data_IF_302682700561
#
_entry.id   IF_302682700561
#
_cell.length_a   1.000
_cell.length_b   1.000
_cell.length_c   1.000
_cell.angle_alpha   90.00
_cell.angle_beta   90.00
_cell.angle_gamma   90.00
#
_symmetry.space_group_name_H-M   'P 1'
#
loop_
_entity.id
_entity.type
_entity.pdbx_description
1 polymer ?
#
# COMPACT_ATOMS: atom_id res chain seq x y z
N UNK A 1 -24.03 65.58 29.34
CA UNK A 1 -23.34 64.88 28.65
C UNK A 1 -22.14 64.95 28.16
N UNK A 2 -21.35 63.96 28.37
CA UNK A 2 -19.82 63.57 28.35
C UNK A 2 -19.56 62.96 28.52
N UNK A 3 -19.47 61.31 28.65
CA UNK A 3 -18.74 60.07 29.29
C UNK A 3 -17.43 59.74 28.53
N UNK A 4 -16.67 60.15 28.92
CA UNK A 4 -15.11 60.00 28.68
C UNK A 4 -14.93 58.41 29.42
N UNK A 5 -14.90 57.37 27.55
CA UNK A 5 -14.45 56.30 27.72
C UNK A 5 -12.66 56.38 27.86
N UNK A 6 -12.71 55.44 29.16
CA UNK A 6 -11.00 55.17 29.38
C UNK A 6 -10.77 53.64 28.53
N UNK A 7 -9.38 53.60 28.69
CA UNK A 7 -9.24 52.84 27.27
C UNK A 7 -9.63 51.10 27.16
N UNK A 8 -8.85 50.33 26.13
CA UNK A 8 -9.02 49.12 25.80
C UNK A 8 -8.09 48.36 24.99
N UNK A 9 -7.01 47.49 25.81
CA UNK A 9 -5.93 47.10 24.77
C UNK A 9 -5.44 46.92 23.89
N UNK A 10 -4.08 46.92 23.97
CA UNK A 10 -2.89 46.38 23.05
C UNK A 10 -2.59 45.07 23.11
N UNK A 11 -3.26 44.37 22.12
CA UNK A 11 -2.70 42.71 21.69
C UNK A 11 -0.94 42.66 20.88
N UNK A 12 -0.33 42.46 22.04
CA UNK A 12 0.94 41.78 22.23
C UNK A 12 1.04 40.68 21.54
N UNK A 13 0.81 40.60 20.11
CA UNK A 13 1.43 39.04 19.37
C UNK A 13 3.23 39.33 19.74
N UNK A 14 3.16 38.10 20.90
CA UNK A 14 4.78 38.10 20.75
C UNK A 14 4.87 36.65 19.64
N UNK A 15 5.63 37.25 18.43
CA UNK A 15 6.32 36.49 17.75
C UNK A 15 7.36 36.07 18.56
N UNK A 16 7.36 34.75 18.19
CA UNK A 16 8.30 33.71 18.29
C UNK A 16 8.90 33.36 17.26
N UNK A 17 10.53 33.33 18.10
CA UNK A 17 11.67 33.38 16.86
C UNK A 17 11.64 31.58 17.03
N UNK A 18 11.21 31.11 15.73
CA UNK A 18 11.34 30.29 15.02
C UNK A 18 12.29 30.48 14.10
N UNK A 19 12.82 30.85 13.86
CA UNK A 19 13.73 31.29 12.69
C UNK A 19 15.00 30.61 12.58
N UNK A 20 15.52 29.32 12.47
CA UNK A 20 16.37 28.61 12.42
C UNK A 20 16.41 27.16 12.39
N UNK A 21 15.54 26.53 11.84
CA UNK A 21 15.09 24.81 11.54
C UNK A 21 15.02 24.06 10.85
N UNK A 22 14.93 25.00 9.47
CA UNK A 22 14.81 24.52 8.39
C UNK A 22 15.97 24.92 7.09
N UNK A 23 17.33 24.28 7.24
CA UNK A 23 18.43 24.01 6.18
C UNK A 23 18.03 23.12 5.11
N UNK A 24 17.69 23.71 4.17
CA UNK A 24 16.94 22.96 2.85
C UNK A 24 18.41 22.83 1.94
N UNK A 25 18.74 21.64 2.67
CA UNK A 25 20.03 20.57 1.82
C UNK A 25 19.57 19.32 1.91
N UNK A 26 18.99 18.76 1.19
CA UNK A 26 19.35 17.19 0.39
C UNK A 26 19.37 16.02 0.82
N UNK A 27 18.05 15.47 0.46
CA UNK A 27 17.28 13.82 1.03
C UNK A 27 17.81 13.51 2.01
N UNK A 28 18.23 13.57 3.20
CA UNK A 28 17.93 12.37 4.07
C UNK A 28 16.52 11.96 4.71
N UNK A 29 16.83 10.85 4.34
CA UNK A 29 14.97 10.16 4.95
C UNK A 29 14.63 10.73 6.42
N UNK A 30 13.54 10.66 6.81
CA UNK A 30 12.61 10.73 8.06
C UNK A 30 14.00 9.64 8.82
N UNK A 31 14.77 10.38 9.67
CA UNK A 31 15.53 9.77 10.59
C UNK A 31 14.52 9.22 11.83
N UNK A 32 14.23 8.17 11.60
CA UNK A 32 13.17 7.63 12.74
C UNK A 32 13.34 7.08 14.31
N UNK A 33 15.08 7.61 14.21
CA UNK A 33 15.41 7.59 15.56
C UNK A 33 15.41 8.88 16.78
N UNK A 34 15.02 10.01 15.86
CA UNK A 34 14.87 11.59 16.83
C UNK A 34 13.42 10.71 17.38
N UNK A 35 12.11 11.02 16.51
CA UNK A 35 10.76 10.59 17.34
C UNK A 35 11.15 9.48 18.44
N UNK A 36 12.08 8.67 18.58
CA UNK A 36 11.96 7.67 19.41
C UNK A 36 12.31 8.16 20.89
N UNK A 37 13.67 9.01 21.14
CA UNK A 37 14.30 9.68 21.49
C UNK A 37 13.44 10.50 22.50
N UNK A 38 12.46 11.70 21.70
CA UNK A 38 10.96 12.14 22.43
C UNK A 38 10.10 11.83 23.14
N UNK A 39 9.96 10.45 22.63
CA UNK A 39 8.87 9.64 23.33
C UNK A 39 9.71 8.84 24.56
N UNK A 40 10.60 8.33 24.76
CA UNK A 40 11.62 8.00 25.45
C UNK A 40 11.15 9.05 27.04
N UNK A 41 12.27 10.28 26.37
CA UNK A 41 11.98 11.37 27.41
C UNK A 41 10.74 11.90 27.77
N UNK A 42 9.78 11.95 27.24
CA UNK A 42 8.08 12.24 27.77
C UNK A 42 7.39 10.88 28.53
N UNK A 43 8.24 9.79 28.16
CA UNK A 43 7.60 8.75 29.09
C UNK A 43 8.38 8.67 30.47
N UNK A 44 9.67 8.69 30.35
CA UNK A 44 10.14 8.99 31.72
C UNK A 44 10.08 10.25 32.54
N UNK A 45 9.27 11.76 31.99
CA UNK A 45 8.80 12.55 32.93
C UNK A 45 7.21 12.59 33.19
N UNK A 46 6.74 11.39 32.91
CA UNK A 46 5.44 11.40 32.93
C UNK A 46 5.53 10.12 34.73
N UNK A 47 4.30 11.03 35.80
CA UNK A 47 4.50 9.92 37.10
C UNK A 47 3.82 8.94 37.19
N UNK A 48 3.87 8.03 36.01
CA UNK A 48 3.16 6.81 36.12
C UNK A 48 4.11 5.80 36.61
N UNK A 49 3.76 4.42 36.39
CA UNK A 49 4.61 3.40 36.87
C UNK A 49 5.79 2.97 36.55
N UNK A 50 6.49 2.76 36.98
CA UNK A 50 8.03 1.98 36.27
C UNK A 50 7.48 0.82 35.55
N UNK A 51 6.94 -0.06 35.57
CA UNK A 51 6.55 -0.81 34.85
C UNK A 51 5.46 -0.75 33.48
N UNK A 52 4.83 0.43 33.54
CA UNK A 52 4.02 0.96 32.17
C UNK A 52 5.23 2.00 31.56
N UNK A 53 5.92 3.07 31.91
CA UNK A 53 6.98 3.15 31.57
C UNK A 53 7.97 2.15 30.27
N UNK A 54 8.15 1.15 31.27
CA UNK A 54 9.12 -0.08 30.47
C UNK A 54 8.40 -0.17 29.26
N UNK A 55 6.88 -0.61 29.24
CA UNK A 55 5.89 -0.98 28.47
C UNK A 55 5.78 0.21 27.16
N UNK A 56 5.68 1.58 28.10
CA UNK A 56 5.62 2.23 26.70
C UNK A 56 6.89 2.25 25.60
N UNK A 57 7.69 2.23 26.67
CA UNK A 57 9.69 2.54 25.65
C UNK A 57 9.86 0.74 24.61
N UNK A 58 9.01 -0.09 25.04
CA UNK A 58 8.64 -1.40 24.53
C UNK A 58 7.88 -0.74 22.92
N UNK A 59 6.77 -0.32 23.22
CA UNK A 59 5.78 -0.03 22.43
C UNK A 59 6.32 1.26 21.56
N UNK A 60 7.17 1.93 22.00
CA UNK A 60 7.53 3.08 21.37
C UNK A 60 8.42 2.32 19.97
N UNK A 61 8.87 1.12 20.20
CA UNK A 61 9.73 0.79 19.11
C UNK A 61 8.53 0.02 17.97
N UNK A 62 7.33 -0.23 18.46
CA UNK A 62 6.34 -0.63 17.44
C UNK A 62 6.18 0.16 16.09
N UNK A 63 5.99 -0.75 15.32
CA UNK A 63 5.58 -0.30 13.76
C UNK A 63 4.13 0.57 13.83
N UNK A 64 3.50 0.62 14.87
CA UNK A 64 1.85 1.39 14.73
C UNK A 64 2.17 1.99 16.16
N UNK A 65 2.99 2.69 16.53
CA UNK A 65 3.32 3.57 17.71
C UNK A 65 1.87 4.52 17.92
N UNK A 66 1.78 5.13 16.77
CA UNK A 66 0.49 6.31 16.80
C UNK A 66 -0.56 5.60 17.13
N UNK A 67 -1.06 4.35 16.67
CA UNK A 67 -1.89 3.97 16.67
C UNK A 67 -2.62 3.58 18.04
N UNK A 68 -1.49 3.07 18.76
CA UNK A 68 -1.24 2.44 20.33
C UNK A 68 -1.58 3.87 21.22
N UNK A 69 -0.28 4.70 21.12
CA UNK A 69 -0.67 6.58 21.30
C UNK A 69 -2.58 6.79 21.58
N UNK A 70 -2.65 6.95 20.40
CA UNK A 70 -4.33 7.24 20.33
C UNK A 70 -5.17 6.59 20.77
N UNK A 71 -5.00 5.12 20.75
CA UNK A 71 -5.78 4.21 21.45
C UNK A 71 -5.76 4.49 22.93
N UNK A 72 -4.89 4.77 23.35
CA UNK A 72 -4.01 4.96 24.89
C UNK A 72 -5.37 6.33 25.85
N UNK A 73 -4.80 7.57 24.34
CA UNK A 73 -5.51 8.56 24.47
C UNK A 73 -6.80 8.40 24.71
N UNK A 74 -7.48 7.68 23.70
CA UNK A 74 -9.12 7.57 23.72
C UNK A 74 -9.55 6.63 25.02
N UNK A 75 -8.82 5.82 25.26
CA UNK A 75 -9.43 5.21 26.71
C UNK A 75 -8.77 5.87 28.48
N UNK A 76 -8.10 6.98 28.27
CA UNK A 76 -8.46 7.90 29.41
C UNK A 76 -9.58 8.83 29.01
N UNK A 77 -9.68 8.93 28.01
CA UNK A 77 -11.10 10.34 27.21
C UNK A 77 -12.35 9.42 27.45
N UNK A 78 -12.48 8.39 28.02
CA UNK A 78 -13.78 7.27 27.87
C UNK A 78 -14.39 8.22 28.77
N UNK A 79 -15.27 9.29 28.01
CA UNK A 79 -16.14 9.72 29.30
C UNK A 79 -17.82 9.28 29.06
N UNK A 80 -18.54 9.48 28.29
CA UNK A 80 -20.03 8.27 28.33
C UNK A 80 -19.95 7.32 27.03
N UNK A 81 -18.40 7.15 26.53
CA UNK A 81 -18.05 6.03 25.29
C UNK A 81 -17.49 4.91 25.99
N UNK A 82 -18.22 3.37 25.85
CA UNK A 82 -17.65 2.72 25.92
C UNK A 82 -16.47 1.65 24.68
N UNK A 83 -15.64 1.69 25.22
CA UNK A 83 -14.94 0.53 24.08
C UNK A 83 -15.52 -0.64 23.86
N UNK A 84 -16.03 -1.33 23.07
CA UNK A 84 -16.53 -2.88 22.59
C UNK A 84 -15.33 -3.72 22.05
N UNK A 85 -14.18 -3.13 21.66
CA UNK A 85 -13.38 -3.78 20.94
C UNK A 85 -11.94 -2.98 20.66
N UNK A 86 -10.45 -3.79 20.97
CA UNK A 86 -10.54 -4.72 21.66
C UNK A 86 -10.77 -4.59 23.14
N UNK A 87 -11.31 -5.48 24.39
CA UNK A 87 -12.35 -5.12 25.47
C UNK A 87 -12.43 -6.45 25.80
N UNK A 88 -12.05 -6.95 26.94
CA UNK A 88 -12.35 -8.15 28.13
C UNK A 88 -13.48 -9.28 27.28
N UNK A 89 -12.85 -9.78 27.09
CA UNK A 89 -13.92 -11.71 26.65
C UNK A 89 -13.86 -11.39 24.76
N UNK A 90 -13.04 -10.60 24.57
CA UNK A 90 -13.41 -10.33 23.00
C UNK A 90 -13.07 -11.68 22.46
N UNK A 91 -12.04 -12.34 22.91
CA UNK A 91 -11.08 -13.24 21.93
C UNK A 91 -12.08 -14.24 21.32
N UNK A 92 -13.10 -14.64 21.57
CA UNK A 92 -14.11 -15.01 20.83
C UNK A 92 -15.00 -14.32 19.23
N UNK A 93 -14.73 -13.31 19.44
CA UNK A 93 -14.89 -12.77 17.73
C UNK A 93 -13.47 -12.70 16.99
N UNK A 94 -12.37 -13.26 17.68
CA UNK A 94 -11.10 -13.69 16.80
C UNK A 94 -11.39 -13.65 15.22
N UNK A 95 -12.70 -15.24 15.29
CA UNK A 95 -12.70 -16.13 14.49
C UNK A 95 -13.31 -15.46 13.49
N UNK A 96 -14.24 -14.54 13.56
CA UNK A 96 -15.15 -13.55 12.47
C UNK A 96 -13.82 -12.75 11.55
N UNK A 97 -12.86 -12.39 12.03
CA UNK A 97 -11.65 -11.53 11.48
C UNK A 97 -11.14 -12.14 10.08
N UNK A 98 -11.00 -12.19 9.11
CA UNK A 98 -10.51 -12.51 8.15
C UNK A 98 -9.11 -12.33 8.52
N UNK A 99 -8.08 -11.02 9.05
CA UNK A 99 -7.27 -11.24 9.44
C UNK A 99 -7.01 -11.10 10.65
N UNK A 100 -6.77 -11.51 11.78
CA UNK A 100 -6.36 -10.85 12.84
C UNK A 100 -4.93 -10.04 12.77
N UNK A 101 -5.58 -8.75 12.98
CA UNK A 101 -4.58 -7.43 13.18
C UNK A 101 -3.62 -7.85 14.59
N UNK A 102 -2.43 -8.12 14.43
CA UNK A 102 -1.67 -8.41 15.43
C UNK A 102 -1.79 -7.24 16.29
N UNK A 103 -2.00 -5.91 15.92
CA UNK A 103 -2.57 -4.51 16.62
C UNK A 103 -3.29 -4.59 17.95
N UNK A 104 -4.38 -5.33 17.41
CA UNK A 104 -5.47 -5.60 18.66
C UNK A 104 -5.40 -6.56 19.53
N UNK A 105 -4.50 -7.37 19.34
CA UNK A 105 -3.55 -8.38 20.32
C UNK A 105 -2.90 -7.31 21.38
N UNK A 106 -1.88 -6.47 20.77
CA UNK A 106 -0.92 -5.67 21.47
C UNK A 106 -1.83 -4.77 22.27
N UNK A 107 -2.70 -4.22 21.87
CA UNK A 107 -3.44 -3.03 22.37
C UNK A 107 -4.61 -4.16 23.69
N UNK A 108 -5.22 -5.08 22.94
CA UNK A 108 -5.86 -6.08 24.34
C UNK A 108 -4.70 -6.47 25.67
N UNK A 109 -3.34 -7.00 25.39
CA UNK A 109 -2.87 -6.86 26.38
C UNK A 109 -2.00 -5.73 27.20
N UNK A 110 -1.96 -4.59 26.53
CA UNK A 110 -1.73 -3.30 27.04
C UNK A 110 -2.86 -3.12 28.08
N UNK A 111 -4.01 -2.70 27.74
CA UNK A 111 -5.48 -2.64 28.58
C UNK A 111 -5.44 -3.60 28.92
N UNK A 112 -5.56 -4.23 29.36
CA UNK A 112 -6.46 -5.38 29.67
C UNK A 112 -5.84 -6.71 30.91
N UNK A 113 -4.67 -7.07 30.36
CA UNK A 113 -3.59 -8.34 30.55
C UNK A 113 -2.50 -7.74 31.76
N UNK A 114 -2.36 -6.48 32.05
CA UNK A 114 -1.54 -5.96 33.04
C UNK A 114 0.04 -6.74 32.41
N UNK A 115 0.34 -7.43 31.36
CA UNK A 115 1.17 -8.11 31.39
C UNK A 115 2.25 -7.40 30.58
N UNK A 116 3.42 -7.43 30.68
CA UNK A 116 4.57 -7.52 30.04
C UNK A 116 5.11 -8.52 29.00
N UNK A 117 4.89 -7.55 28.04
CA UNK A 117 4.79 -8.25 26.52
C UNK A 117 6.54 -8.45 26.63
N UNK A 118 6.71 -9.97 26.24
CA UNK A 118 7.71 -10.91 26.20
C UNK A 118 8.27 -10.46 25.03
N UNK A 119 9.82 -11.01 25.02
CA UNK A 119 10.25 -10.66 23.90
C UNK A 119 9.89 -12.10 22.63
N UNK A 120 9.36 -12.81 23.14
CA UNK A 120 8.80 -13.98 22.91
C UNK A 120 7.50 -13.69 21.67
N UNK A 121 6.82 -12.82 22.40
CA UNK A 121 5.48 -12.26 21.21
C UNK A 121 5.83 -11.24 20.59
N UNK A 122 6.86 -10.42 20.54
CA UNK A 122 7.12 -9.33 19.58
C UNK A 122 7.88 -10.31 18.68
N UNK A 123 8.45 -11.33 18.52
CA UNK A 123 9.17 -12.06 17.35
C UNK A 123 8.35 -13.04 16.87
N UNK A 124 6.66 -13.14 17.08
CA UNK A 124 5.91 -14.01 16.50
C UNK A 124 5.50 -12.98 15.51
N UNK A 125 6.32 -12.58 14.79
CA UNK A 125 5.81 -12.07 13.13
C UNK A 125 5.96 -13.41 12.29
N UNK A 126 4.95 -13.98 11.42
CA UNK A 126 4.92 -14.64 10.15
C UNK A 126 5.07 -15.94 10.01
N UNK A 127 3.84 -16.69 11.64
CA UNK A 127 4.27 -18.05 11.71
C UNK A 127 2.49 -18.63 12.01
N UNK A 128 1.69 -18.20 11.71
CA UNK A 128 -0.02 -18.62 12.34
C UNK A 128 -0.37 -18.73 10.88
N UNK A 129 -0.22 -20.51 10.18
CA UNK A 129 -1.23 -20.93 8.84
C UNK A 129 -2.31 -21.71 9.79
N UNK A 130 -3.09 -20.64 10.70
CA UNK A 130 -4.43 -21.47 10.93
C UNK A 130 -4.99 -22.18 10.04
N UNK A 131 -4.76 -23.36 10.48
CA UNK A 131 -6.22 -24.06 9.51
C UNK A 131 -7.33 -24.32 10.59
N UNK A 132 -8.07 -23.21 9.60
CA UNK A 132 -9.30 -23.42 9.97
C UNK A 132 -10.11 -23.60 8.94
N UNK A 133 -11.07 -24.94 8.69
CA UNK A 133 -12.22 -25.03 7.76
C UNK A 133 -13.57 -23.48 8.09
N UNK A 134 -12.83 -23.21 7.40
CA UNK A 134 -14.24 -21.77 7.73
C UNK A 134 -14.79 -22.36 6.77
N UNK A 135 -16.00 -22.43 6.98
CA UNK A 135 -17.39 -22.90 6.56
C UNK A 135 -17.21 -21.23 5.70
N UNK A 136 -16.87 -21.47 4.36
CA UNK A 136 -17.04 -20.51 2.97
C UNK A 136 -18.53 -19.47 3.40
N UNK A 137 -17.99 -18.15 3.32
CA UNK A 137 -18.85 -17.11 3.77
C UNK A 137 -19.89 -17.44 2.42
N UNK A 138 -21.30 -18.30 2.59
CA UNK A 138 -22.03 -18.35 1.68
C UNK A 138 -23.81 -17.51 2.09
N UNK A 139 -24.12 -17.30 3.44
CA UNK A 139 -25.27 -16.59 3.62
C UNK A 139 -25.14 -15.43 3.21
N UNK A 140 -24.36 -14.35 2.94
CA UNK A 140 -24.02 -12.67 2.58
C UNK A 140 -24.23 -12.67 0.58
N UNK A 141 -23.24 -13.74 0.17
CA UNK A 141 -23.71 -14.01 -1.27
C UNK A 141 -25.11 -14.55 -1.72
N UNK A 142 -25.50 -15.77 -0.99
CA UNK A 142 -26.96 -16.44 -1.29
C UNK A 142 -27.64 -14.96 -1.15
N UNK A 143 -28.05 -14.27 -0.11
CA UNK A 143 -29.07 -13.23 -0.23
C UNK A 143 -29.09 -12.52 -1.76
N UNK A 144 -27.63 -12.21 -1.98
CA UNK A 144 -27.73 -11.28 -2.88
C UNK A 144 -27.83 -11.83 -4.66
N UNK A 145 -27.24 -13.35 -4.28
CA UNK A 145 -27.70 -14.11 -5.36
C UNK A 145 -29.57 -14.30 -5.73
N UNK A 146 -29.93 -14.99 -4.83
CA UNK A 146 -31.87 -14.62 -4.55
C UNK A 146 -32.22 -13.32 -5.25
N UNK A 147 -31.92 -12.28 -4.81
CA UNK A 147 -32.10 -10.74 -5.20
C UNK A 147 -32.06 -10.84 -6.50
N UNK A 148 -31.46 -11.19 -7.54
CA UNK A 148 -31.01 -11.28 -8.78
C UNK A 148 -32.06 -12.28 -9.73
N UNK A 149 -32.66 -13.10 -9.25
CA UNK A 149 -33.14 -14.59 -10.18
C UNK A 149 -34.54 -14.13 -10.79
N UNK A 150 -34.65 -13.74 -10.43
CA UNK A 150 -36.51 -12.79 -11.21
C UNK A 150 -36.72 -12.38 -12.46
N UNK A 151 -36.32 -13.22 -13.47
CA UNK A 151 -36.84 -12.82 -15.00
C UNK A 151 -37.04 -14.31 -15.59
N UNK A 152 -38.31 -14.25 -15.81
CA UNK A 152 -39.26 -14.63 -16.77
C UNK A 152 -38.83 -15.29 -18.22
N UNK A 153 -38.69 -16.42 -18.41
CA UNK A 153 -38.65 -17.34 -20.06
C UNK A 153 -39.65 -17.12 -20.63
N UNK A 154 -39.09 -16.61 -22.20
CA UNK A 154 -39.78 -17.04 -23.51
C UNK A 154 -38.62 -17.63 -24.43
N UNK A 155 -39.28 -18.53 -24.72
CA UNK A 155 -38.38 -19.58 -26.04
C UNK A 155 -38.59 -19.41 -27.07
N UNK A 156 -37.69 -19.07 -28.07
CA UNK A 156 -37.85 -19.26 -29.58
C UNK A 156 -35.94 -19.40 -30.09
N UNK A 157 -36.41 -20.65 -31.17
CA UNK A 157 -36.25 -21.23 -31.73
C UNK A 157 -35.34 -21.60 -32.98
N UNK A 158 -34.41 -22.32 -33.62
CA UNK A 158 -33.62 -22.10 -34.40
C UNK A 158 -32.29 -21.13 -34.91
N UNK A 159 -31.28 -21.48 -36.30
CA UNK A 159 -31.14 -22.65 -36.73
C UNK A 159 -29.89 -22.14 -37.64
N UNK A 160 -28.81 -23.01 -38.00
CA UNK A 160 -27.94 -23.39 -39.07
C UNK A 160 -26.84 -22.43 -39.38
N UNK A 161 -25.57 -22.97 -39.45
CA UNK A 161 -24.47 -22.56 -40.46
C UNK A 161 -23.24 -21.67 -40.64
N UNK A 162 -22.45 -22.49 -40.11
CA UNK A 162 -20.99 -21.94 -41.18
C UNK A 162 -20.52 -20.88 -41.39
N UNK A 163 -19.16 -20.55 -41.31
CA UNK A 163 -17.77 -20.22 -41.70
C UNK A 163 -16.60 -19.98 -41.33
N UNK A 164 -15.47 -20.45 -41.85
CA UNK A 164 -13.84 -20.92 -40.85
C UNK A 164 -13.29 -18.57 -41.13
N UNK A 165 -12.27 -18.58 -39.93
CA UNK A 165 -11.99 -18.11 -40.36
C UNK A 165 -10.35 -18.93 -38.62
N UNK A 166 -9.10 -19.30 -39.17
CA UNK A 166 -8.35 -19.47 -38.99
C UNK A 166 -6.86 -19.01 -38.80
N UNK A 167 -7.72 -17.83 -38.09
CA UNK A 167 -6.34 -16.64 -38.34
C UNK A 167 -5.85 -16.48 -37.04
N UNK A 168 -5.83 -17.01 -35.71
CA UNK A 168 -4.95 -17.49 -34.71
C UNK A 168 -4.03 -18.06 -34.26
N UNK A 169 -3.09 -18.01 -34.80
CA UNK A 169 -1.35 -19.15 -35.19
C UNK A 169 -0.82 -18.06 -34.08
N UNK A 170 -0.35 -18.34 -32.96
CA UNK A 170 0.90 -17.47 -32.04
C UNK A 170 2.01 -17.72 -32.50
N UNK A 171 2.55 -16.97 -32.82
CA UNK A 171 4.22 -16.78 -32.86
C UNK A 171 4.71 -17.77 -32.33
N UNK A 172 5.33 -18.77 -32.44
CA UNK A 172 6.37 -19.87 -32.12
C UNK A 172 7.81 -18.66 -32.48
N UNK A 173 8.39 -18.64 -31.47
CA UNK A 173 9.78 -18.21 -31.38
C UNK A 173 10.61 -19.28 -31.00
N UNK A 174 11.23 -19.78 -31.82
CA UNK A 174 12.47 -20.41 -32.12
C UNK A 174 14.16 -19.65 -31.80
N UNK A 175 14.22 -19.75 -30.37
CA UNK A 175 16.01 -20.32 -30.40
C UNK A 175 15.61 -20.30 -29.02
N UNK A 176 16.57 -21.41 -28.46
CA UNK A 176 17.02 -21.75 -27.39
C UNK A 176 18.39 -20.92 -26.85
N UNK A 177 18.65 -19.28 -26.41
CA UNK A 177 19.84 -19.68 -25.62
C UNK A 177 19.97 -20.46 -24.69
N UNK A 178 21.05 -20.92 -23.87
CA UNK A 178 21.66 -21.36 -22.46
C UNK A 178 21.67 -19.84 -21.70
N UNK A 179 20.80 -19.66 -21.22
CA UNK A 179 21.11 -19.97 -19.61
C UNK A 179 19.79 -19.64 -18.72
N UNK A 180 19.33 -20.57 -17.61
CA UNK A 180 18.29 -20.69 -16.99
C UNK A 180 18.53 -19.47 -15.73
N UNK A 181 18.39 -18.04 -16.09
CA UNK A 181 17.66 -16.98 -15.07
C UNK A 181 15.93 -17.10 -15.79
N UNK A 182 15.46 -17.65 -15.34
CA UNK A 182 14.04 -17.35 -15.03
C UNK A 182 13.66 -16.03 -14.65
N UNK A 183 13.70 -14.96 -15.96
CA UNK A 183 13.08 -13.51 -15.66
C UNK A 183 11.08 -13.64 -15.28
N UNK A 184 11.23 -12.81 -14.14
CA UNK A 184 10.09 -13.21 -13.15
C UNK A 184 9.69 -11.75 -13.74
N UNK A 185 8.44 -11.21 -14.28
CA UNK A 185 7.45 -10.53 -14.57
C UNK A 185 6.53 -10.33 -13.48
N UNK A 186 6.30 -9.13 -13.09
CA UNK A 186 5.45 -8.67 -12.20
C UNK A 186 4.38 -7.93 -12.65
N UNK A 187 3.40 -8.07 -11.49
CA UNK A 187 2.28 -6.70 -11.93
C UNK A 187 2.52 -5.46 -12.66
N UNK A 188 3.67 -4.98 -11.70
CA UNK A 188 4.22 -3.64 -11.58
C UNK A 188 5.29 -3.48 -13.22
N UNK A 189 5.73 -4.60 -13.10
CA UNK A 189 6.09 -4.22 -14.73
C UNK A 189 5.06 -4.21 -15.85
N UNK A 190 4.12 -4.76 -15.92
CA UNK A 190 3.11 -4.71 -17.04
C UNK A 190 2.81 -3.26 -16.77
N UNK A 191 2.02 -2.92 -15.80
CA UNK A 191 1.58 -1.70 -15.50
C UNK A 191 3.03 -0.61 -15.92
N UNK A 192 4.18 -0.39 -15.62
CA UNK A 192 4.59 0.64 -16.20
C UNK A 192 4.55 0.56 -17.66
N UNK A 193 4.86 -0.64 -18.31
CA UNK A 193 4.58 -0.65 -19.91
C UNK A 193 3.37 -0.27 -20.67
N UNK A 194 2.27 -0.81 -20.16
CA UNK A 194 1.33 -0.14 -20.52
C UNK A 194 0.71 1.04 -20.12
N UNK A 195 1.09 1.92 -19.11
CA UNK A 195 1.37 3.66 -18.69
C UNK A 195 1.93 3.78 -20.06
N UNK A 196 3.04 3.48 -19.98
CA UNK A 196 4.12 4.30 -20.79
C UNK A 196 3.75 4.31 -22.62
N UNK A 197 2.94 3.49 -22.61
CA UNK A 197 2.75 3.20 -24.20
C UNK A 197 0.84 4.09 -24.29
N UNK A 198 0.14 4.08 -23.07
CA UNK A 198 -0.58 5.01 -23.16
C UNK A 198 -0.48 6.04 -22.78
N UNK A 199 0.55 7.05 -22.19
CA UNK A 199 1.38 8.10 -22.45
C UNK A 199 1.74 8.52 -23.76
N UNK A 200 2.48 7.44 -24.22
CA UNK A 200 2.52 7.80 -25.98
C UNK A 200 1.90 8.49 -26.65
N UNK A 201 0.87 7.64 -26.64
CA UNK A 201 -0.51 7.40 -27.56
C UNK A 201 -1.69 8.85 -26.83
N UNK A 202 -1.20 8.93 -25.94
CA UNK A 202 -2.03 10.39 -25.38
C UNK A 202 -0.85 11.93 -25.87
N UNK A 203 0.44 11.49 -26.49
CA UNK A 203 0.88 12.71 -26.88
C UNK A 203 0.75 12.75 -28.45
N UNK A 204 1.03 11.32 -28.77
CA UNK A 204 1.10 11.53 -30.43
C UNK A 204 0.14 12.17 -31.06
N UNK A 205 -1.71 11.56 -30.56
CA UNK A 205 -2.60 11.80 -31.42
C UNK A 205 -3.11 13.39 -31.28
N UNK A 206 -2.31 13.57 -30.57
CA UNK A 206 -3.38 15.43 -30.28
C UNK A 206 -4.84 15.35 -29.70
N UNK A 207 -4.82 14.65 -30.17
CA UNK A 207 -6.87 14.33 -30.15
C UNK A 207 -7.28 12.89 -29.31
N UNK A 208 -7.36 12.75 -28.27
CA UNK A 208 -7.75 11.82 -27.51
C UNK A 208 -9.28 11.69 -27.65
N UNK A 209 -10.06 10.96 -28.28
CA UNK A 209 -10.83 10.42 -28.44
C UNK A 209 -12.21 10.38 -27.10
N UNK A 210 -13.26 11.17 -27.25
CA UNK A 210 -13.98 11.50 -25.34
C UNK A 210 -14.17 10.47 -25.16
N UNK A 211 -14.44 9.14 -25.95
CA UNK A 211 -14.50 7.85 -25.48
C UNK A 211 -13.75 7.24 -24.62
N UNK A 212 -12.51 7.03 -25.01
CA UNK A 212 -11.72 6.82 -24.66
C UNK A 212 -10.51 7.66 -23.43
N UNK A 213 -11.48 8.90 -23.37
CA UNK A 213 -11.12 9.86 -21.76
C UNK A 213 -11.86 9.32 -20.72
N UNK A 214 -13.05 8.42 -20.66
CA UNK A 214 -13.90 7.80 -20.07
C UNK A 214 -13.06 6.60 -19.12
N UNK A 215 -12.73 6.04 -20.43
CA UNK A 215 -11.84 4.61 -19.91
C UNK A 215 -10.34 5.26 -19.25
N UNK A 216 -9.74 5.88 -19.49
CA UNK A 216 -8.54 6.55 -18.83
C UNK A 216 -8.92 7.03 -17.49
N UNK A 217 -9.63 7.55 -17.30
CA UNK A 217 -10.17 8.42 -16.07
C UNK A 217 -10.37 7.34 -15.04
N UNK A 218 -11.10 6.47 -15.34
CA UNK A 218 -11.86 5.38 -14.89
C UNK A 218 -10.03 4.33 -14.30
N UNK A 219 -9.21 4.38 -15.40
CA UNK A 219 -7.98 3.58 -14.91
C UNK A 219 -7.39 4.54 -14.05
N UNK A 220 -6.90 5.84 -14.12
CA UNK A 220 -6.52 6.70 -13.39
C UNK A 220 -6.63 7.04 -11.98
N UNK A 221 -8.06 6.95 -11.87
CA UNK A 221 -8.83 6.24 -10.93
C UNK A 221 -8.93 5.37 -9.64
N UNK A 222 -8.20 4.38 -10.28
CA UNK A 222 -8.58 3.22 -9.50
C UNK A 222 -7.95 2.47 -8.26
N UNK A 223 -8.33 2.06 -7.03
CA UNK A 223 -7.62 1.82 -6.38
C UNK A 223 -6.70 1.57 -6.35
N UNK A 224 -5.70 0.53 -7.15
CA UNK A 224 -4.36 0.31 -7.37
C UNK A 224 -3.26 1.20 -7.13
N UNK A 225 -3.46 2.74 -7.33
CA UNK A 225 -2.75 3.64 -7.20
C UNK A 225 -2.95 4.00 -5.91
N UNK A 226 -2.00 4.70 -5.31
CA UNK A 226 -1.61 4.87 -4.02
C UNK A 226 -1.39 6.50 -3.55
N UNK A 227 -0.47 6.99 -4.90
CA UNK A 227 -0.30 8.63 -4.65
C UNK A 227 -1.72 9.11 -4.98
N UNK A 228 -2.34 10.22 -4.47
CA UNK A 228 -3.32 11.00 -4.91
C UNK A 228 -2.75 12.17 -5.32
N UNK A 229 -3.81 12.83 -6.20
CA UNK A 229 -3.54 13.86 -7.77
C UNK A 229 -3.72 15.04 -7.00
N UNK A 230 -2.31 16.12 -7.84
CA UNK A 230 -2.97 17.29 -7.41
C UNK A 230 -4.08 17.80 -8.00
N UNK A 231 -4.24 18.96 -7.21
CA UNK A 231 -6.37 19.26 -7.79
C UNK A 231 -5.59 20.17 -9.21
N UNK A 232 -6.66 19.59 -9.72
CA UNK A 232 -6.89 20.16 -11.20
C UNK A 232 -5.62 19.80 -12.22
N UNK A 233 -4.80 18.48 -11.93
CA UNK A 233 -3.53 17.67 -12.81
C UNK A 233 -4.30 17.35 -13.74
N UNK A 234 -3.91 17.70 -15.05
CA UNK A 234 -4.26 16.95 -16.36
C UNK A 234 -4.16 15.44 -16.28
N UNK A 235 -4.84 15.27 -17.14
CA UNK A 235 -4.61 13.58 -17.58
C UNK A 235 -3.29 13.15 -17.62
N UNK A 236 -2.28 13.95 -18.74
CA UNK A 236 -0.96 13.62 -18.88
C UNK A 236 -0.12 13.26 -17.58
N UNK A 237 -0.49 14.52 -16.45
CA UNK A 237 0.43 14.84 -15.52
C UNK A 237 -0.03 13.60 -14.69
N UNK A 238 -1.44 13.38 -14.54
CA UNK A 238 -1.94 12.09 -13.58
C UNK A 238 -1.25 10.84 -13.64
N UNK A 239 -1.35 10.64 -15.61
CA UNK A 239 -0.35 9.44 -15.96
C UNK A 239 0.72 9.82 -15.50
N UNK A 240 1.67 10.87 -15.91
CA UNK A 240 3.13 10.91 -15.54
C UNK A 240 3.16 10.26 -14.05
N UNK A 241 2.27 10.55 -13.23
CA UNK A 241 2.36 10.43 -11.58
C UNK A 241 2.23 8.87 -11.22
N UNK A 242 1.55 8.23 -12.20
CA UNK A 242 1.04 6.66 -11.97
C UNK A 242 2.09 5.76 -12.62
N UNK A 243 2.96 6.58 -13.79
CA UNK A 243 4.15 5.74 -13.90
C UNK A 243 5.15 5.84 -13.09
N UNK A 244 5.49 7.05 -12.55
CA UNK A 244 6.08 7.59 -11.49
C UNK A 244 6.13 6.54 -10.22
N UNK A 245 5.08 6.21 -9.53
CA UNK A 245 4.34 5.22 -8.66
C UNK A 245 5.05 4.20 -8.73
N UNK A 246 4.60 3.55 -9.86
CA UNK A 246 4.94 2.03 -10.45
C UNK A 246 6.74 2.09 -10.57
N UNK A 247 7.25 3.08 -11.09
CA UNK A 247 8.63 3.11 -11.42
C UNK A 247 9.29 2.88 -10.19
N UNK A 248 8.54 3.22 -8.88
CA UNK A 248 9.58 3.69 -7.79
C UNK A 248 8.82 2.48 -6.64
N UNK A 249 8.13 2.17 -6.56
CA UNK A 249 7.61 0.84 -5.91
C UNK A 249 8.50 -0.65 -6.74
N UNK A 250 8.47 -0.86 -7.88
CA UNK A 250 9.49 -1.89 -8.75
C UNK A 250 11.06 -1.58 -8.58
N UNK A 251 11.31 -0.40 -8.34
CA UNK A 251 12.57 -0.50 -7.48
C UNK A 251 12.99 -0.54 -6.54
N UNK A 252 11.63 -0.27 -5.64
CA UNK A 252 11.64 -1.11 -4.29
C UNK A 252 11.70 -2.27 -3.92
N UNK A 253 11.06 -2.63 -4.56
CA UNK A 253 11.05 -4.11 -4.95
C UNK A 253 12.51 -4.75 -5.08
N UNK A 254 13.14 -4.32 -6.50
CA UNK A 254 14.15 -4.98 -6.51
C UNK A 254 15.54 -4.79 -6.11
N UNK A 255 15.57 -3.31 -5.13
CA UNK A 255 16.75 -3.21 -4.20
C UNK A 255 16.45 -4.34 -3.19
N UNK A 256 15.32 -4.46 -2.60
CA UNK A 256 15.15 -5.75 -1.48
C UNK A 256 15.66 -7.09 -1.71
N UNK A 257 14.84 -7.35 -3.35
CA UNK A 257 15.41 -8.69 -3.91
C UNK A 257 17.07 -8.94 -4.18
N UNK A 258 17.48 -7.57 -4.67
CA UNK A 258 18.89 -7.90 -4.88
C UNK A 258 19.99 -7.83 -3.73
N UNK A 259 19.70 -7.28 -2.51
CA UNK A 259 20.15 -7.27 -1.09
C UNK A 259 19.79 -8.35 -0.62
N UNK A 260 18.97 -9.66 -0.99
CA UNK A 260 18.77 -10.78 -0.53
C UNK A 260 19.91 -11.57 -1.09
N UNK A 261 19.72 -11.28 -2.11
CA UNK A 261 20.97 -12.24 -3.06
C UNK A 261 22.32 -11.99 -2.78
N UNK A 262 22.72 -10.65 -2.57
CA UNK A 262 23.52 -10.90 -2.28
C UNK A 262 24.26 -10.77 -0.62
N UNK A 263 23.33 -11.12 0.39
CA UNK A 263 23.59 -11.63 1.62
C UNK A 263 23.48 -13.25 1.35
N UNK A 264 22.65 -13.98 0.46
CA UNK A 264 22.82 -15.33 0.26
C UNK A 264 24.07 -15.77 -0.27
N UNK A 265 24.79 -14.68 -1.12
CA UNK A 265 26.24 -15.34 -1.25
C UNK A 265 27.25 -14.68 -0.57
N UNK A 266 27.20 -14.38 0.77
CA UNK A 266 28.41 -14.10 1.67
C UNK A 266 29.14 -13.01 0.91
N UNK A 267 28.39 -11.73 0.72
CA UNK A 267 29.49 -10.66 0.11
C UNK A 267 29.29 -9.54 1.30
N UNK A 268 30.34 -9.16 2.46
CA UNK A 268 30.06 -8.18 3.26
C UNK A 268 30.16 -7.46 3.27
N UNK A 269 30.85 -6.83 1.72
CA UNK A 269 32.02 -5.89 1.63
C UNK A 269 31.21 -4.69 1.65
N UNK A 270 31.79 -3.21 2.03
CA UNK A 270 31.01 -1.73 1.87
C UNK A 270 30.90 -1.30 0.27
N UNK A 271 31.44 -1.91 -0.60
CA UNK A 271 30.72 -1.63 -2.05
C UNK A 271 29.62 -2.16 -2.82
N UNK A 272 29.20 -2.53 -1.83
CA UNK A 272 27.59 -3.54 -2.53
C UNK A 272 26.60 -2.40 -2.57
N UNK A 273 26.81 -0.86 -2.32
CA UNK A 273 25.62 -0.02 -3.13
C UNK A 273 25.84 0.55 -4.36
N UNK A 274 26.91 0.44 -4.84
CA UNK A 274 27.40 0.56 -6.38
C UNK A 274 26.59 -0.98 -7.32
N UNK A 275 27.14 -1.97 -6.76
CA UNK A 275 26.86 -3.29 -7.20
C UNK A 275 24.96 -3.40 -7.28
N UNK A 276 24.77 -2.94 -6.01
CA UNK A 276 22.98 -3.42 -5.88
C UNK A 276 22.75 -2.43 -7.37
N UNK A 277 22.79 -0.99 -7.32
CA UNK A 277 22.58 -0.53 -8.51
C UNK A 277 22.57 -0.86 -9.72
N UNK A 278 23.55 -1.58 -10.08
CA UNK A 278 23.71 -1.87 -11.40
C UNK A 278 23.01 -2.94 -12.06
N UNK A 279 22.60 -4.05 -10.59
CA UNK A 279 21.82 -5.23 -10.83
C UNK A 279 20.80 -4.87 -11.11
N UNK A 280 19.93 -3.93 -10.45
CA UNK A 280 18.90 -3.24 -10.88
C UNK A 280 18.22 -2.81 -11.83
N UNK A 281 19.37 -1.69 -12.24
CA UNK A 281 19.31 -1.66 -13.50
C UNK A 281 19.33 -2.70 -14.90
N UNK A 282 20.24 -4.16 -14.83
CA UNK A 282 20.01 -4.97 -15.37
C UNK A 282 19.18 -5.65 -15.63
N UNK A 283 18.23 -5.76 -14.70
CA UNK A 283 17.35 -6.40 -14.11
C UNK A 283 16.16 -5.32 -14.94
N UNK A 284 15.99 -4.21 -14.52
CA UNK A 284 14.82 -3.10 -15.60
C UNK A 284 14.72 -3.48 -16.96
N UNK A 285 16.40 -3.58 -17.07
CA UNK A 285 16.53 -3.31 -18.53
C UNK A 285 16.29 -4.63 -19.72
N UNK A 286 16.68 -5.89 -18.97
CA UNK A 286 15.77 -7.39 -19.45
C UNK A 286 14.53 -7.37 -19.49
N UNK A 287 14.08 -6.49 -18.32
CA UNK A 287 12.60 -6.91 -18.08
C UNK A 287 11.90 -5.96 -19.34
N UNK A 288 11.99 -4.73 -19.53
CA UNK A 288 11.52 -3.81 -20.60
C UNK A 288 12.17 -4.43 -21.64
N UNK A 289 13.02 -5.23 -22.14
CA UNK A 289 13.25 -5.42 -23.73
C UNK A 289 12.16 -6.78 -23.63
N UNK A 290 11.98 -7.50 -23.12
CA UNK A 290 10.72 -8.69 -23.08
C UNK A 290 9.18 -8.14 -23.32
N UNK A 291 9.06 -7.03 -22.19
CA UNK A 291 7.60 -6.56 -22.09
C UNK A 291 7.45 -5.12 -23.45
N UNK A 292 8.65 -4.96 -23.76
CA UNK A 292 8.13 -3.87 -25.68
C UNK A 292 7.80 -4.96 -26.56
N UNK A 293 8.23 -6.03 -26.77
CA UNK A 293 7.85 -7.08 -27.74
C UNK A 293 6.53 -7.69 -27.56
N UNK A 294 5.62 -7.68 -26.42
CA UNK A 294 3.94 -7.58 -26.01
C UNK A 294 3.36 -6.88 -26.67
N UNK A 295 2.16 -7.19 -27.26
CA UNK A 295 1.17 -6.19 -27.75
C UNK A 295 0.06 -5.72 -26.72
N UNK A 296 -0.51 -4.79 -27.62
CA UNK A 296 -1.45 -4.16 -25.93
C UNK A 296 -2.57 -5.20 -25.38
N UNK A 297 -3.21 -5.78 -26.37
CA UNK A 297 -4.35 -6.78 -25.92
C UNK A 297 -3.85 -7.90 -24.65
N UNK A 298 -2.67 -8.27 -25.33
CA UNK A 298 -1.77 -9.74 -24.15
C UNK A 298 -1.30 -8.85 -23.56
N UNK A 299 -0.75 -7.63 -22.87
CA UNK A 299 -0.73 -6.90 -21.95
C UNK A 299 -2.11 -6.46 -20.78
N UNK A 300 -3.12 -6.48 -21.57
CA UNK A 300 -4.34 -6.02 -20.78
C UNK A 300 -4.51 -7.48 -20.15
N UNK A 301 -4.40 -8.21 -21.44
CA UNK A 301 -5.36 -9.93 -20.57
C UNK A 301 -4.08 -10.20 -19.29
N UNK A 302 -2.72 -10.07 -19.27
CA UNK A 302 -1.48 -9.95 -18.61
C UNK A 302 -2.48 -9.03 -16.79
N UNK A 303 -2.60 -7.65 -16.94
CA UNK A 303 -3.25 -7.10 -16.17
C UNK A 303 -4.80 -7.38 -15.55
N UNK A 304 -5.25 -8.07 -16.36
CA UNK A 304 -6.91 -9.08 -16.46
C UNK A 304 -6.72 -10.22 -15.09
N UNK A 305 -5.78 -11.08 -15.69
CA UNK A 305 -5.17 -12.19 -14.96
C UNK A 305 -4.41 -11.81 -13.17
N UNK A 306 -4.22 -10.44 -13.06
CA UNK A 306 -3.59 -9.67 -12.04
C UNK A 306 -4.63 -9.95 -10.62
N UNK A 307 -4.25 -10.34 -9.65
CA UNK A 307 -5.48 -9.74 -8.55
C UNK A 307 -6.21 -8.96 -8.40
N UNK A 308 -6.06 -7.72 -9.60
CA UNK A 308 -6.55 -6.33 -8.75
C UNK A 308 -7.24 -5.68 -10.10
N UNK A 309 -7.22 -6.87 -11.36
CA UNK A 309 -8.35 -6.48 -12.52
C UNK A 309 -8.57 -4.82 -13.00
N UNK A 310 -7.20 -3.99 -13.27
CA UNK A 310 -7.10 -3.14 -13.31
C UNK A 310 -7.79 -2.62 -15.50
N UNK A 311 -7.84 -3.35 -15.46
CA UNK A 311 -7.76 -2.93 -17.29
C UNK A 311 -9.33 -3.89 -18.04
#
# INVERSE_FOLDING_TARGET
>A
GQYKGKGGYTTKTGGSNLKGLFSDDGEEGIKFGGLSKEMERLINDSDCDKEFKELMKKMARLKNRDLIKETITEYERRGNFVRIFPAPGCNEYEKYFQYQKTINRYIYKVLFDGGLISKQDIDLKTNYKLNYDVPKLSSYQQVREEAKGVKVRSSVTGSDASTADDSNKLPKISKKPSDNSKVVITGDDVLIEYVSRLIRKCYDENKIVPKDLGCIENFISHYVWHEEDLPKATIQNRLKNRLDEMVSRRKKLLKTLCKKELIAGNYSGSEGSSTIQAMIDQKEKQKSSLLENFNVSYLEEMLKSTTKSIA
#
